data_IF_325248342780
#
_entry.id   IF_325248342780
#
_cell.length_a   1.000
_cell.length_b   1.000
_cell.length_c   1.000
_cell.angle_alpha   90.00
_cell.angle_beta   90.00
_cell.angle_gamma   90.00
#
_symmetry.space_group_name_H-M   'P 1'
#
loop_
_entity.id
_entity.type
_entity.pdbx_description
1 polymer ?
#
# COMPACT_ATOMS: atom_id res chain seq x y z
N UNK A 1 -10.85 24.57 -6.87
CA UNK A 1 -10.54 23.77 -8.16
C UNK A 1 -10.83 22.05 -8.12
N UNK A 2 -11.71 21.56 -8.65
CA UNK A 2 -11.64 20.44 -9.06
C UNK A 2 -10.66 19.37 -9.38
N UNK A 3 -9.68 19.93 -9.74
CA UNK A 3 -8.28 18.73 -10.17
C UNK A 3 -8.77 18.52 -11.81
N UNK A 4 -9.61 18.85 -12.57
CA UNK A 4 -10.06 18.26 -13.75
C UNK A 4 -9.49 19.53 -15.01
N UNK A 5 -9.61 20.74 -14.73
CA UNK A 5 -9.80 21.68 -15.67
C UNK A 5 -8.02 22.01 -16.25
N UNK A 6 -7.92 22.03 -17.43
CA UNK A 6 -6.85 22.54 -18.38
C UNK A 6 -6.28 24.13 -17.70
N UNK A 7 -5.05 24.33 -17.76
CA UNK A 7 -4.46 25.51 -17.80
C UNK A 7 -5.46 26.69 -18.81
N UNK A 8 -5.69 26.10 -19.98
CA UNK A 8 -6.43 26.92 -21.10
C UNK A 8 -8.11 27.26 -20.64
N UNK A 9 -8.51 25.76 -20.26
CA UNK A 9 -9.78 26.37 -19.30
C UNK A 9 -9.78 26.82 -18.51
N UNK A 10 -9.04 26.82 -17.55
CA UNK A 10 -8.69 27.73 -16.42
C UNK A 10 -8.23 29.87 -17.05
N UNK A 11 -7.65 29.71 -18.11
CA UNK A 11 -7.92 30.89 -18.65
C UNK A 11 -8.59 31.42 -19.45
N UNK A 12 -9.78 30.37 -20.27
CA UNK A 12 -10.85 31.26 -20.38
C UNK A 12 -11.59 31.41 -19.18
N UNK A 13 -11.81 30.37 -18.22
CA UNK A 13 -12.63 31.02 -17.44
C UNK A 13 -12.88 32.15 -16.45
N UNK A 14 -11.38 32.58 -16.23
CA UNK A 14 -10.70 33.51 -15.50
C UNK A 14 -10.33 34.89 -16.64
N UNK A 15 -10.41 34.52 -17.39
CA UNK A 15 -10.21 35.89 -18.29
C UNK A 15 -9.15 36.42 -18.50
N UNK A 16 -8.26 35.78 -18.37
CA UNK A 16 -6.35 35.89 -17.96
C UNK A 16 -5.27 34.91 -18.94
N UNK A 17 -4.92 34.97 -19.14
CA UNK A 17 -3.80 34.75 -20.08
C UNK A 17 -3.33 33.22 -19.14
N UNK A 18 -2.70 31.93 -20.09
CA UNK A 18 -2.17 30.67 -19.40
C UNK A 18 -0.60 31.02 -18.74
N UNK A 19 -0.03 31.78 -19.19
CA UNK A 19 0.87 32.43 -18.21
C UNK A 19 0.85 32.99 -16.93
N UNK A 20 0.42 33.80 -17.09
CA UNK A 20 -0.48 34.25 -15.96
C UNK A 20 -1.42 33.21 -14.52
N UNK A 21 -2.34 32.17 -15.17
CA UNK A 21 -2.60 31.18 -14.51
C UNK A 21 -1.57 30.41 -13.80
N UNK A 22 -0.75 30.03 -14.94
CA UNK A 22 0.58 29.41 -14.36
C UNK A 22 1.25 30.32 -13.08
N UNK A 23 1.59 31.44 -13.52
CA UNK A 23 1.88 32.03 -12.21
C UNK A 23 1.47 32.39 -11.11
N UNK A 24 0.25 32.38 -11.12
CA UNK A 24 -1.14 32.61 -9.64
C UNK A 24 -0.69 31.35 -9.00
N UNK A 25 -0.62 29.95 -9.72
CA UNK A 25 -0.73 28.57 -9.47
C UNK A 25 0.89 28.45 -8.97
N UNK A 26 1.86 29.01 -9.34
CA UNK A 26 3.48 29.43 -8.97
C UNK A 26 3.58 29.73 -7.28
N UNK A 27 2.51 31.04 -7.18
CA UNK A 27 2.85 31.93 -5.55
C UNK A 27 1.92 30.78 -4.96
N UNK A 28 1.42 29.82 -4.57
CA UNK A 28 0.56 29.28 -3.86
C UNK A 28 1.37 28.61 -3.01
N UNK A 29 1.66 29.31 -1.52
CA UNK A 29 2.53 28.83 -0.83
C UNK A 29 2.06 27.17 -0.38
N UNK A 30 2.90 26.13 0.59
CA UNK A 30 2.38 25.48 1.48
C UNK A 30 1.94 25.57 2.93
N UNK A 31 0.88 25.30 3.37
CA UNK A 31 0.10 25.38 4.67
C UNK A 31 1.11 24.25 5.59
N UNK A 32 1.44 24.22 6.69
CA UNK A 32 2.05 23.27 7.52
C UNK A 32 0.94 22.17 8.12
N UNK A 33 1.09 21.05 7.95
CA UNK A 33 0.19 19.83 8.60
C UNK A 33 0.09 20.07 9.95
N UNK A 34 -1.20 20.97 10.58
CA UNK A 34 -1.73 20.78 12.35
C UNK A 34 -2.01 19.43 12.46
N UNK A 35 -0.69 18.71 13.49
CA UNK A 35 -1.25 17.37 13.65
C UNK A 35 -0.53 17.58 15.17
N UNK A 36 -1.71 17.64 16.24
CA UNK A 36 -1.65 17.43 17.77
C UNK A 36 -2.26 16.97 18.73
N UNK A 37 -1.69 16.02 19.20
CA UNK A 37 -2.18 15.00 20.42
C UNK A 37 -3.16 14.12 20.13
N UNK A 38 -3.60 13.70 18.61
CA UNK A 38 -4.38 13.16 17.89
C UNK A 38 -4.32 11.55 18.53
N UNK A 39 -4.64 10.53 18.87
CA UNK A 39 -5.08 8.62 18.97
C UNK A 39 -5.77 8.42 17.15
N UNK A 40 -4.82 7.73 16.35
CA UNK A 40 -4.62 7.29 14.88
C UNK A 40 -4.67 6.10 15.14
N UNK A 41 -5.54 5.33 14.21
CA UNK A 41 -5.15 4.45 13.04
C UNK A 41 -4.66 4.56 11.43
N UNK A 42 -3.19 4.25 11.22
CA UNK A 42 -2.70 5.22 9.87
C UNK A 42 -2.32 4.07 9.10
N UNK A 43 -3.31 4.13 7.85
CA UNK A 43 -2.76 3.36 6.56
C UNK A 43 -1.69 4.31 5.74
N UNK A 44 -0.81 3.47 5.37
CA UNK A 44 0.38 3.52 4.74
C UNK A 44 0.61 2.98 3.64
N UNK A 45 0.84 3.84 2.34
CA UNK A 45 1.40 3.02 1.42
C UNK A 45 2.28 4.06 0.26
N UNK A 46 2.45 3.49 -0.78
CA UNK A 46 3.07 4.62 -1.74
C UNK A 46 2.90 4.67 -3.50
N UNK A 47 2.62 5.63 -4.22
CA UNK A 47 2.35 5.75 -5.39
C UNK A 47 3.36 5.88 -6.22
N UNK A 48 3.71 5.43 -7.56
CA UNK A 48 4.73 5.36 -8.19
C UNK A 48 4.28 6.13 -9.85
N UNK A 49 4.72 7.80 -10.32
CA UNK A 49 5.06 7.62 -11.85
C UNK A 49 6.31 7.61 -12.43
N UNK A 50 5.98 6.49 -12.97
CA UNK A 50 7.65 6.12 -13.44
C UNK A 50 8.59 5.08 -12.65
N UNK A 51 9.48 4.68 -13.48
CA UNK A 51 10.48 3.91 -12.11
C UNK A 51 11.01 4.95 -10.53
N UNK A 52 11.37 6.10 -10.79
CA UNK A 52 11.82 6.88 -10.16
C UNK A 52 11.44 7.61 -8.87
N UNK A 53 10.16 8.14 -9.44
CA UNK A 53 9.35 9.02 -8.76
C UNK A 53 7.83 8.83 -8.37
N UNK A 54 7.92 9.14 -6.70
CA UNK A 54 6.68 8.62 -5.92
C UNK A 54 6.57 9.73 -5.15
N UNK A 55 5.16 8.96 -3.67
CA UNK A 55 4.71 9.76 -3.07
C UNK A 55 4.43 8.55 -1.89
N UNK A 56 4.96 8.74 -0.78
CA UNK A 56 4.56 8.34 0.26
C UNK A 56 3.22 8.95 0.98
N UNK A 57 2.15 8.27 1.42
CA UNK A 57 1.25 9.11 2.10
C UNK A 57 1.09 7.93 3.33
N UNK A 58 1.11 8.91 4.09
CA UNK A 58 0.13 7.99 5.57
C UNK A 58 -1.09 8.97 5.92
N UNK A 59 -1.84 8.04 6.11
CA UNK A 59 -3.83 8.60 6.19
C UNK A 59 -4.56 7.77 7.62
N UNK A 60 -4.81 8.95 8.29
CA UNK A 60 -5.70 8.22 9.24
C UNK A 60 -6.65 7.33 8.67
N UNK A 61 -7.05 6.55 9.06
CA UNK A 61 -8.38 5.76 8.86
C UNK A 61 -9.54 6.04 8.73
N UNK A 62 -9.76 7.28 10.02
CA UNK A 62 -11.06 7.90 10.59
C UNK A 62 -11.48 8.80 9.94
N UNK A 63 -10.70 10.03 10.02
CA UNK A 63 -10.84 11.27 9.76
C UNK A 63 -10.36 11.17 8.22
N UNK A 64 -10.08 10.19 7.42
CA UNK A 64 -9.20 10.07 6.16
C UNK A 64 -8.95 11.69 5.86
N UNK A 65 -8.12 11.62 6.68
CA UNK A 65 -6.83 12.86 6.73
C UNK A 65 -5.80 12.24 5.75
N UNK A 66 -4.83 12.92 5.10
CA UNK A 66 -3.69 13.08 4.91
C UNK A 66 -3.02 13.70 6.75
N UNK A 67 -2.20 12.70 7.04
CA UNK A 67 -1.47 13.22 8.06
C UNK A 67 -0.20 13.10 8.24
N UNK A 68 0.99 12.63 7.06
CA UNK A 68 2.17 12.48 6.64
C UNK A 68 1.96 12.51 5.53
N UNK A 69 3.13 13.31 4.88
CA UNK A 69 3.57 12.54 3.50
C UNK A 69 5.02 13.15 2.96
N UNK A 70 5.62 12.03 2.03
CA UNK A 70 7.08 12.40 1.26
C UNK A 70 7.27 11.80 0.44
N UNK A 71 7.52 12.89 -0.64
CA UNK A 71 8.41 12.34 -2.43
C UNK A 71 9.30 11.75 -2.24
N UNK A 72 9.47 10.66 -2.66
CA UNK A 72 10.35 9.42 -3.03
C UNK A 72 10.63 9.28 -3.96
N UNK A 73 12.43 9.29 -4.56
CA UNK A 73 12.84 9.79 -6.10
C UNK A 73 13.43 8.29 -6.21
N UNK A 74 13.22 6.94 -5.62
CA UNK A 74 14.10 6.11 -5.55
C UNK A 74 12.75 5.10 -5.12
N UNK A 75 13.08 3.65 -5.16
CA UNK A 75 12.11 2.51 -4.57
C UNK A 75 12.17 3.01 -3.06
N UNK A 76 11.22 2.86 -2.61
CA UNK A 76 10.79 3.00 -1.20
C UNK A 76 11.87 2.10 -0.22
N UNK A 77 12.15 2.60 0.96
CA UNK A 77 12.60 1.63 1.70
C UNK A 77 12.19 1.68 3.16
N UNK A 78 12.41 1.01 4.31
CA UNK A 78 12.06 0.64 5.08
C UNK A 78 11.63 2.15 6.36
N UNK A 79 13.23 3.12 6.45
CA UNK A 79 13.80 3.96 7.07
C UNK A 79 12.35 4.90 6.41
N UNK A 80 11.96 5.20 5.45
CA UNK A 80 10.79 6.36 4.83
C UNK A 80 9.48 5.99 5.84
N UNK A 81 9.33 5.14 5.45
CA UNK A 81 8.01 4.54 6.51
C UNK A 81 8.27 5.08 8.09
N UNK A 82 9.31 4.70 8.71
CA UNK A 82 10.20 5.06 10.18
C UNK A 82 10.39 6.92 10.06
N UNK A 83 10.76 7.20 9.21
CA UNK A 83 10.66 8.96 9.51
C UNK A 83 9.30 9.47 9.16
N UNK A 84 8.26 9.15 8.94
CA UNK A 84 7.00 9.24 9.21
C UNK A 84 6.16 8.76 10.50
N UNK A 85 6.48 8.05 10.94
CA UNK A 85 6.00 7.15 12.20
C UNK A 85 6.58 8.23 13.15
N UNK A 86 8.05 8.69 13.02
CA UNK A 86 8.86 9.47 14.17
C UNK A 86 8.41 10.83 14.02
N UNK A 87 7.70 11.06 12.91
CA UNK A 87 7.44 12.51 12.83
C UNK A 87 5.79 12.78 13.60
N UNK A 88 5.29 11.72 13.18
CA UNK A 88 4.08 11.96 13.98
C UNK A 88 3.90 11.93 15.44
N UNK A 89 4.45 10.94 15.86
CA UNK A 89 4.89 10.13 17.37
C UNK A 89 5.20 11.94 17.91
N UNK A 90 6.50 12.69 17.37
CA UNK A 90 7.23 13.56 17.81
C UNK A 90 6.07 14.93 17.84
N UNK A 91 5.10 14.82 16.74
CA UNK A 91 4.21 15.66 16.99
C UNK A 91 2.89 15.28 17.97
N UNK A 92 3.24 14.55 19.07
CA UNK A 92 2.19 13.67 19.91
C UNK A 92 1.09 13.20 19.75
N UNK A 93 1.32 12.38 18.28
CA UNK A 93 0.09 11.30 18.22
C UNK A 93 0.52 10.13 19.19
N UNK A 94 -1.04 9.56 19.39
CA UNK A 94 -0.63 8.06 19.85
C UNK A 94 -1.24 7.21 18.81
N UNK A 95 -0.22 6.06 18.28
CA UNK A 95 -0.34 5.51 16.89
C UNK A 95 -1.43 4.14 17.49
N UNK A 96 -2.45 3.89 17.28
CA UNK A 96 -3.31 2.28 17.74
C UNK A 96 -2.79 1.21 17.36
N UNK A 97 -2.53 1.69 15.63
CA UNK A 97 -2.59 0.62 14.79
C UNK A 97 -1.95 1.26 13.25
N UNK A 98 -1.25 0.25 12.80
CA UNK A 98 -1.07 0.72 11.33
C UNK A 98 -1.10 -0.29 10.13
N UNK A 99 -2.12 -0.10 9.15
CA UNK A 99 -2.45 -0.69 7.88
C UNK A 99 -1.39 -0.95 6.64
N UNK A 100 -0.36 -1.23 6.25
CA UNK A 100 0.38 -0.99 5.48
C UNK A 100 0.58 -2.72 4.39
N UNK A 101 1.36 -2.43 3.27
CA UNK A 101 1.66 -3.87 2.30
C UNK A 101 2.62 -4.58 2.73
N UNK A 102 2.98 -5.41 2.43
CA UNK A 102 3.86 -6.94 2.63
C UNK A 102 5.30 -6.58 2.37
N UNK A 103 5.74 -5.02 2.56
CA UNK A 103 7.26 -5.00 1.69
C UNK A 103 7.71 -5.42 2.72
N UNK A 104 8.82 -6.26 2.27
CA UNK A 104 9.77 -7.44 2.65
C UNK A 104 10.59 -6.66 3.86
N UNK A 105 10.16 -7.02 5.16
CA UNK A 105 11.30 -6.39 6.53
C UNK A 105 9.98 -5.31 7.12
N UNK A 106 8.88 -4.89 6.42
CA UNK A 106 9.07 -3.90 6.95
C UNK A 106 7.76 -3.84 8.29
N UNK A 107 7.09 -5.09 8.41
CA UNK A 107 6.30 -5.78 9.14
C UNK A 107 6.59 -5.74 10.27
N UNK A 108 8.34 -6.41 10.28
CA UNK A 108 9.18 -6.75 11.48
C UNK A 108 9.73 -5.25 12.02
N UNK A 109 10.08 -4.23 11.25
CA UNK A 109 10.39 -2.87 11.76
C UNK A 109 9.08 -2.58 12.49
N UNK A 110 7.83 -2.48 12.11
CA UNK A 110 6.74 -1.84 12.85
C UNK A 110 6.45 -2.84 13.78
N UNK A 111 7.28 -3.81 14.34
CA UNK A 111 6.76 -4.91 15.28
C UNK A 111 6.07 -4.33 16.77
N UNK A 112 6.49 -2.70 16.93
CA UNK A 112 6.21 -2.20 18.40
C UNK A 112 5.00 -1.73 18.52
N UNK A 113 4.32 -1.84 17.34
CA UNK A 113 3.00 -1.24 17.04
C UNK A 113 2.05 -2.63 17.04
N UNK A 114 0.69 -2.46 16.50
CA UNK A 114 -0.45 -3.20 16.23
C UNK A 114 -0.54 -2.91 14.47
N UNK A 115 0.02 -3.81 13.79
CA UNK A 115 0.47 -3.94 12.99
C UNK A 115 -0.72 -5.00 11.65
N UNK A 116 -1.67 -4.65 10.59
CA UNK A 116 -2.29 -5.26 10.27
C UNK A 116 -2.16 -5.21 8.59
N UNK A 117 -1.47 -6.31 8.41
CA UNK A 117 -1.01 -6.34 6.58
C UNK A 117 -2.30 -6.25 6.06
N UNK A 118 -2.50 -5.57 5.01
CA UNK A 118 -3.64 -5.24 3.90
C UNK A 118 -4.07 -6.51 3.12
N UNK A 119 -5.34 -7.04 3.40
CA UNK A 119 -5.76 -8.34 3.30
C UNK A 119 -5.51 -8.28 1.48
N UNK A 120 -5.91 -7.15 1.06
CA UNK A 120 -6.13 -7.02 -0.59
C UNK A 120 -4.58 -7.27 -0.84
N UNK A 121 -3.30 -6.33 -0.21
CA UNK A 121 -2.30 -6.77 -0.86
C UNK A 121 -1.73 -7.83 -0.83
N UNK A 122 -1.94 -8.90 0.13
CA UNK A 122 -1.41 -10.21 0.12
C UNK A 122 -2.53 -11.28 -0.85
N UNK A 123 -3.42 -10.78 -1.01
CA UNK A 123 -4.40 -11.52 -2.20
C UNK A 123 -3.36 -11.29 -3.40
N UNK A 124 -3.12 -9.82 -3.89
CA UNK A 124 -2.21 -9.20 -5.05
C UNK A 124 -1.09 -10.09 -4.93
N UNK A 125 -0.59 -10.68 -3.80
CA UNK A 125 0.99 -11.16 -3.50
C UNK A 125 0.78 -12.71 -4.11
N UNK A 126 -0.39 -13.05 -3.69
CA UNK A 126 -0.78 -14.53 -4.12
C UNK A 126 -1.14 -14.53 -5.58
N UNK A 127 -1.68 -13.18 -6.38
CA UNK A 127 -1.85 -13.77 -7.69
C UNK A 127 -0.89 -13.16 -8.38
N UNK A 128 0.27 -12.57 -7.62
CA UNK A 128 1.54 -12.18 -8.41
C UNK A 128 2.03 -13.56 -8.58
N UNK A 129 1.97 -14.65 -7.83
CA UNK A 129 3.42 -15.44 -7.92
C UNK A 129 2.45 -16.94 -8.67
N UNK A 130 1.36 -17.25 -8.40
CA UNK A 130 0.52 -18.33 -9.11
C UNK A 130 -0.02 -17.82 -10.35
N UNK A 131 -0.40 -16.73 -11.17
CA UNK A 131 -0.65 -15.86 -12.12
C UNK A 131 -2.46 -15.95 -11.81
N UNK A 132 -3.35 -15.13 -12.64
CA UNK A 132 -4.75 -15.25 -12.39
C UNK A 132 -5.19 -16.34 -12.55
N UNK A 133 -4.44 -17.56 -13.63
CA UNK A 133 -5.08 -18.63 -14.10
C UNK A 133 -4.12 -19.99 -13.97
N UNK A 134 -3.87 -20.21 -13.11
CA UNK A 134 -2.80 -21.43 -12.11
C UNK A 134 -2.85 -22.99 -13.06
N UNK A 135 -2.39 -23.33 -13.66
CA UNK A 135 -2.36 -24.71 -14.52
C UNK A 135 -2.29 -26.35 -13.09
N UNK A 136 -1.59 -26.00 -12.08
CA UNK A 136 -1.82 -27.25 -11.10
C UNK A 136 -3.44 -26.85 -10.53
N UNK A 137 -3.79 -27.80 -9.99
CA UNK A 137 -4.87 -28.27 -8.74
C UNK A 137 -4.03 -27.14 -7.79
N UNK A 138 -3.17 -27.68 -7.05
CA UNK A 138 -2.58 -26.89 -6.10
C UNK A 138 -2.32 -25.44 -6.07
N UNK A 139 -2.40 -25.30 -7.29
CA UNK A 139 -2.12 -23.45 -7.58
C UNK A 139 -3.91 -23.02 -7.61
N UNK A 140 -4.70 -23.92 -7.98
CA UNK A 140 -6.09 -23.26 -8.43
C UNK A 140 -6.47 -22.94 -6.66
N UNK A 141 -6.29 -24.44 -6.39
CA UNK A 141 -7.07 -24.30 -4.55
C UNK A 141 -6.15 -23.42 -3.92
N UNK A 142 -4.92 -23.42 -3.89
CA UNK A 142 -4.60 -22.26 -3.15
C UNK A 142 -4.76 -20.76 -2.92
N UNK A 143 -5.10 -20.26 -4.73
CA UNK A 143 -5.83 -19.66 -5.01
C UNK A 143 -7.18 -19.03 -4.80
N UNK A 144 -8.18 -20.55 -4.65
CA UNK A 144 -9.48 -20.15 -4.26
C UNK A 144 -9.32 -19.43 -2.78
N UNK A 145 -8.00 -20.18 -1.69
CA UNK A 145 -8.09 -19.58 0.10
C UNK A 145 -7.83 -18.48 -0.33
N UNK A 146 -6.90 -18.09 -0.90
CA UNK A 146 -6.14 -16.82 -1.03
C UNK A 146 -7.43 -15.47 -1.24
N UNK A 147 -8.51 -15.54 -2.15
CA UNK A 147 -9.70 -14.93 -2.68
C UNK A 147 -10.31 -15.50 -0.96
N UNK A 148 -10.81 -16.15 -0.01
CA UNK A 148 -11.47 -15.68 1.13
C UNK A 148 -11.01 -15.39 2.13
N UNK A 149 -9.94 -14.64 2.21
CA UNK A 149 -9.33 -13.89 3.44
C UNK A 149 -10.11 -12.82 3.69
N UNK A 150 -11.33 -12.08 2.82
CA UNK A 150 -11.96 -11.09 3.71
C UNK A 150 -13.33 -11.42 3.96
N UNK A 151 -13.67 -12.70 3.69
CA UNK A 151 -14.67 -13.61 3.33
C UNK A 151 -15.25 -14.83 4.99
N UNK A 152 -13.73 -14.84 5.49
CA UNK A 152 -13.34 -15.89 6.67
C UNK A 152 -12.77 -15.69 8.22
N UNK A 153 -13.12 -16.29 8.83
CA UNK A 153 -12.40 -16.08 9.93
C UNK A 153 -11.18 -16.31 9.93
N UNK A 154 -10.25 -16.28 11.10
CA UNK A 154 -8.60 -16.74 11.43
C UNK A 154 -8.50 -17.85 11.44
N UNK A 155 -9.27 -18.69 12.19
CA UNK A 155 -9.43 -20.27 12.28
C UNK A 155 -9.91 -20.74 11.13
N UNK A 156 -10.78 -20.80 10.46
CA UNK A 156 -11.20 -21.40 8.98
C UNK A 156 -10.26 -21.50 8.13
N UNK A 157 -9.26 -20.06 8.11
CA UNK A 157 -8.53 -19.73 7.01
C UNK A 157 -7.65 -20.54 7.36
N UNK A 158 -6.62 -20.44 8.42
CA UNK A 158 -5.57 -21.66 9.19
C UNK A 158 -5.83 -22.84 8.59
N UNK A 159 -7.23 -23.72 8.82
CA UNK A 159 -7.65 -25.01 8.77
C UNK A 159 -7.66 -25.30 7.87
N UNK A 160 -8.00 -24.25 6.09
CA UNK A 160 -8.17 -24.42 4.91
C UNK A 160 -6.69 -24.35 4.36
N UNK A 161 -5.53 -23.75 5.18
CA UNK A 161 -4.30 -23.79 4.52
C UNK A 161 -3.97 -24.87 5.52
N UNK A 162 -3.80 -25.47 6.40
CA UNK A 162 -3.22 -26.87 6.93
C UNK A 162 -4.07 -28.01 5.85
N UNK A 163 -5.18 -28.23 5.51
CA UNK A 163 -5.85 -28.81 4.70
C UNK A 163 -5.21 -29.23 3.41
N UNK A 164 -4.98 -27.74 2.65
CA UNK A 164 -3.88 -27.63 1.65
C UNK A 164 -2.65 -28.08 2.03
N UNK A 165 -1.48 -27.97 2.73
CA UNK A 165 -0.82 -28.25 2.82
C UNK A 165 -0.58 -29.96 3.02
N UNK A 166 -1.73 -30.62 4.19
CA UNK A 166 -1.69 -32.22 4.10
C UNK A 166 -1.35 -32.73 2.70
N UNK A 167 -2.46 -31.92 1.80
CA UNK A 167 -2.78 -32.67 0.65
C UNK A 167 -1.28 -32.25 -0.71
N UNK A 168 -0.78 -31.03 -0.81
CA UNK A 168 -0.02 -30.62 -1.49
C UNK A 168 1.68 -30.01 -1.12
N UNK A 169 1.78 -30.33 0.48
CA UNK A 169 2.77 -30.20 1.12
C UNK A 169 3.99 -30.50 0.25
N UNK A 170 3.69 -31.99 -0.13
CA UNK A 170 5.04 -32.94 -0.78
C UNK A 170 5.42 -32.37 -1.91
N UNK A 171 4.13 -32.22 -2.44
CA UNK A 171 4.01 -31.60 -3.95
C UNK A 171 5.00 -30.12 -3.76
N UNK A 172 4.73 -29.16 -3.24
CA UNK A 172 5.29 -27.87 -2.94
C UNK A 172 6.69 -28.01 -2.96
N UNK A 173 6.94 -29.29 -1.89
CA UNK A 173 8.82 -29.43 -1.30
C UNK A 173 9.65 -29.95 -2.51
N UNK A 174 9.00 -30.62 -3.44
CA UNK A 174 10.07 -31.46 -4.39
C UNK A 174 10.80 -30.29 -4.76
N UNK A 175 12.13 -31.33 -4.80
CA UNK A 175 13.50 -31.04 -5.08
C UNK A 175 13.81 -31.25 -6.69
N UNK A 176 14.35 -30.48 -7.28
CA UNK A 176 15.09 -30.82 -8.29
C UNK A 176 16.46 -31.85 -8.45
N UNK A 177 17.03 -32.64 -9.73
CA UNK A 177 17.57 -33.42 -9.18
C UNK A 177 19.32 -32.50 -8.71
N UNK A 178 20.15 -32.67 -8.31
CA UNK A 178 21.57 -32.33 -8.11
C UNK A 178 21.82 -31.71 -9.21
N UNK A 179 22.28 -30.35 -9.82
CA UNK A 179 23.23 -29.99 -10.68
C UNK A 179 24.49 -30.27 -10.43
N UNK A 180 25.28 -30.25 -11.58
CA UNK A 180 26.84 -30.43 -11.71
C UNK A 180 27.69 -30.10 -10.40
N UNK A 181 27.11 -29.19 -9.53
CA UNK A 181 27.63 -28.64 -8.24
C UNK A 181 27.00 -28.76 -7.47
N UNK A 182 26.23 -29.96 -7.28
CA UNK A 182 25.68 -30.40 -6.49
C UNK A 182 24.26 -29.76 -5.55
N UNK A 183 23.62 -28.84 -6.13
CA UNK A 183 22.78 -27.90 -5.62
C UNK A 183 21.48 -28.44 -6.23
N UNK A 184 20.43 -28.03 -5.12
CA UNK A 184 19.19 -28.51 -5.70
C UNK A 184 18.00 -27.57 -5.61
N UNK A 185 17.18 -26.83 -6.03
CA UNK A 185 16.07 -26.40 -6.04
C UNK A 185 14.86 -26.19 -5.92
N UNK A 186 13.80 -25.71 -5.28
CA UNK A 186 12.30 -26.22 -5.45
C UNK A 186 11.84 -26.20 -6.49
N UNK A 187 11.69 -27.30 -7.28
CA UNK A 187 10.37 -27.56 -8.53
C UNK A 187 9.28 -26.04 -8.72
N UNK A 188 8.51 -26.14 -7.56
CA UNK A 188 7.75 -25.12 -7.38
C UNK A 188 7.72 -24.27 -6.88
N UNK A 189 9.00 -23.37 -6.84
CA UNK A 189 9.19 -21.93 -5.81
C UNK A 189 8.50 -21.08 -5.67
N UNK A 190 7.50 -20.80 -6.89
CA UNK A 190 6.25 -19.20 -7.03
C UNK A 190 5.08 -20.34 -6.18
N UNK A 191 4.31 -21.52 -5.91
CA UNK A 191 3.28 -22.49 -5.33
C UNK A 191 3.92 -21.78 -3.99
N UNK A 192 4.80 -22.53 -3.36
CA UNK A 192 6.11 -22.77 -2.11
C UNK A 192 5.73 -21.04 -1.96
N UNK A 193 6.19 -20.15 -2.63
CA UNK A 193 6.48 -18.75 -1.91
C UNK A 193 5.06 -17.96 -2.25
N UNK A 194 3.79 -18.65 -2.82
CA UNK A 194 2.69 -17.83 -2.48
C UNK A 194 2.29 -18.66 -0.69
N UNK A 195 2.21 -20.20 -0.70
CA UNK A 195 1.49 -20.76 0.58
C UNK A 195 2.47 -20.44 1.90
N UNK A 196 3.97 -19.55 1.76
CA UNK A 196 4.75 -19.08 2.92
C UNK A 196 4.16 -17.44 2.87
N UNK A 197 3.72 -17.23 2.09
CA UNK A 197 3.39 -16.08 2.50
C UNK A 197 2.48 -15.39 2.96
N UNK A 198 1.59 -16.66 2.75
CA UNK A 198 0.02 -16.44 3.42
C UNK A 198 0.29 -17.24 5.09
N UNK A 199 0.79 -18.06 4.89
CA UNK A 199 1.52 -18.88 6.37
C UNK A 199 1.65 -17.76 7.21
N UNK A 200 3.11 -17.55 6.87
CA UNK A 200 4.26 -16.82 7.78
C UNK A 200 3.57 -15.18 8.15
N UNK A 201 2.73 -14.55 7.38
CA UNK A 201 1.66 -13.26 7.69
C UNK A 201 0.43 -13.54 8.08
N UNK A 202 -0.37 -15.07 8.95
CA UNK A 202 -1.28 -15.30 9.24
C UNK A 202 -1.74 -14.03 10.24
N UNK A 203 -0.87 -13.89 11.29
CA UNK A 203 -1.21 -13.37 12.82
C UNK A 203 -1.53 -11.89 12.56
N UNK A 204 -0.57 -11.12 11.47
CA UNK A 204 -0.56 -10.06 10.87
C UNK A 204 -1.96 -9.97 9.44
N UNK A 205 -2.22 -10.59 9.40
CA UNK A 205 -3.43 -10.74 8.53
C UNK A 205 -5.12 -10.76 9.37
N UNK A 206 -5.34 -10.81 10.49
CA UNK A 206 -6.03 -10.87 11.29
C UNK A 206 -5.84 -10.06 12.42
N UNK A 207 -4.91 -8.61 12.82
CA UNK A 207 -4.73 -8.21 13.89
C UNK A 207 -5.73 -7.40 13.91
N UNK A 208 -6.74 -6.81 13.24
CA UNK A 208 -8.04 -6.00 12.86
C UNK A 208 -9.10 -6.93 13.94
N UNK A 209 -8.99 -8.16 13.72
CA UNK A 209 -10.17 -8.83 14.08
C UNK A 209 -9.65 -9.33 15.42
N UNK A 210 -8.11 -9.39 16.19
CA UNK A 210 -7.67 -10.09 17.26
C UNK A 210 -7.89 -8.67 18.10
N UNK A 211 -7.96 -7.88 17.67
CA UNK A 211 -7.97 -6.24 18.39
C UNK A 211 -8.79 -5.35 17.94
N UNK A 212 -10.37 -6.02 18.20
CA UNK A 212 -11.64 -5.29 18.20
C UNK A 212 -11.42 -4.01 18.35
N UNK A 213 -11.04 -3.94 19.44
CA UNK A 213 -11.52 -2.37 20.34
C UNK A 213 -9.95 -1.34 19.83
N UNK A 214 -9.33 -1.52 19.03
CA UNK A 214 -8.42 -0.53 18.30
C UNK A 214 -9.22 -0.21 16.81
N UNK A 215 -10.17 -0.97 16.47
CA UNK A 215 -10.89 -0.37 14.74
C UNK A 215 -10.06 -0.11 14.05
N UNK A 216 -8.88 -1.14 13.66
CA UNK A 216 -8.16 -1.15 12.81
C UNK A 216 -9.12 -1.96 11.26
N UNK A 217 -8.78 -1.39 10.26
CA UNK A 217 -9.22 -1.91 9.34
C UNK A 217 -8.09 -2.48 8.46
N UNK A 218 -9.33 -4.20 7.93
CA UNK A 218 -8.25 -4.98 7.33
C UNK A 218 -7.77 -4.52 5.69
N UNK A 219 -8.22 -3.46 5.31
CA UNK A 219 -7.17 -2.95 4.26
C UNK A 219 -7.32 -1.49 4.15
N UNK A 220 -5.89 -1.38 2.83
CA UNK A 220 -5.83 -0.12 2.17
C UNK A 220 -6.68 0.94 2.04
N UNK A 221 -7.60 0.43 1.50
CA UNK A 221 -8.81 1.06 0.32
C UNK A 221 -8.85 2.29 0.68
N UNK A 222 -8.56 2.95 1.55
CA UNK A 222 -8.85 4.29 1.72
C UNK A 222 -8.09 5.40 1.09
N UNK A 223 -6.82 4.47 0.98
CA UNK A 223 -5.48 5.32 0.49
C UNK A 223 -5.65 4.39 -0.78
N UNK A 224 -5.91 3.57 -1.54
CA UNK A 224 -5.75 3.08 -2.54
C UNK A 224 -6.88 4.17 -3.47
N UNK A 225 -7.86 4.58 -2.72
CA UNK A 225 -9.22 5.79 -3.82
C UNK A 225 -8.14 6.76 -3.78
N UNK A 226 -7.72 7.48 -2.50
CA UNK A 226 -7.19 8.93 -2.93
C UNK A 226 -6.31 8.47 -4.11
N UNK A 227 -5.06 7.63 -3.89
CA UNK A 227 -4.23 7.57 -5.19
C UNK A 227 -4.86 7.20 -6.81
N UNK A 228 -6.08 6.80 -6.60
CA UNK A 228 -7.16 6.79 -7.77
C UNK A 228 -7.27 8.27 -8.22
N UNK A 229 -8.26 8.43 -7.47
CA UNK A 229 -8.49 10.18 -7.54
C UNK A 229 -7.64 11.02 -8.22
N UNK A 230 -5.85 11.02 -7.68
CA UNK A 230 -4.74 11.75 -7.86
C UNK A 230 -4.68 11.06 -8.81
N UNK A 231 -4.48 10.47 -9.36
CA UNK A 231 -3.99 9.84 -10.58
C UNK A 231 -4.98 10.12 -11.64
N UNK A 232 -6.41 10.25 -11.49
CA UNK A 232 -7.36 10.46 -12.72
C UNK A 232 -6.97 12.29 -12.59
N UNK A 233 -6.72 12.95 -12.03
CA UNK A 233 -6.30 14.60 -12.17
C UNK A 233 -4.92 14.62 -12.47
N UNK A 234 -3.80 13.53 -12.07
CA UNK A 234 -2.85 13.93 -13.08
C UNK A 234 -3.35 13.41 -14.84
N UNK A 235 -3.78 12.94 -15.01
CA UNK A 235 -3.77 11.97 -16.36
C UNK A 235 -4.31 13.68 -17.14
N UNK A 236 -5.28 14.71 -16.70
CA UNK A 236 -5.81 15.30 -17.92
C UNK A 236 -4.32 16.57 -17.59
N UNK A 237 -3.77 16.25 -17.05
CA UNK A 237 -2.02 17.40 -16.74
C UNK A 237 -0.86 16.63 -17.10
N UNK A 238 -0.96 15.52 -17.81
CA UNK A 238 0.06 15.02 -18.75
C UNK A 238 1.53 15.83 -19.09
N UNK A 239 1.55 16.64 -19.24
CA UNK A 239 2.71 17.68 -19.65
C UNK A 239 3.01 18.17 -18.77
N UNK A 240 2.95 17.60 -17.26
CA UNK A 240 3.43 18.78 -15.87
C UNK A 240 5.05 18.47 -15.69
N UNK A 241 6.19 19.35 -15.92
CA UNK A 241 7.69 18.97 -15.46
C UNK A 241 7.03 18.77 -14.02
N UNK A 242 8.02 17.56 -13.63
CA UNK A 242 8.46 17.02 -12.75
C UNK A 242 8.20 18.13 -11.24
N UNK A 243 8.90 19.35 -11.11
CA UNK A 243 8.91 20.26 -10.07
C UNK A 243 7.32 20.89 -9.87
N UNK A 244 5.82 21.01 -10.81
CA UNK A 244 5.14 21.09 -11.39
C UNK A 244 3.99 19.72 -11.07
N UNK A 245 4.84 18.55 -11.11
CA UNK A 245 4.01 17.66 -10.63
C UNK A 245 3.71 17.43 -9.09
N UNK A 246 5.35 17.68 -8.40
CA UNK A 246 4.98 17.79 -6.93
C UNK A 246 4.04 18.40 -6.23
N UNK A 247 4.22 19.84 -6.96
CA UNK A 247 3.70 21.18 -6.71
C UNK A 247 2.01 20.50 -6.80
N UNK A 248 1.58 20.21 -7.86
CA UNK A 248 0.05 20.08 -7.78
C UNK A 248 -0.30 18.54 -6.61
N UNK A 249 0.25 17.80 -6.93
CA UNK A 249 0.64 16.68 -5.80
C UNK A 249 0.17 16.74 -4.29
N UNK A 250 1.40 17.58 -4.18
CA UNK A 250 1.53 18.52 -2.48
C UNK A 250 0.11 19.25 -2.54
N UNK A 251 -0.16 20.36 -3.22
CA UNK A 251 -1.65 20.84 -2.85
C UNK A 251 -2.97 19.68 -2.90
N UNK A 252 -2.57 18.56 -3.11
CA UNK A 252 -3.75 18.08 -3.62
C UNK A 252 -3.98 17.11 -2.21
N UNK A 253 -2.91 16.74 -1.94
CA UNK A 253 -2.88 16.03 -0.56
C UNK A 253 -2.79 16.97 0.90
N UNK A 254 -2.56 18.05 0.53
CA UNK A 254 -2.53 19.73 1.57
C UNK A 254 -4.31 19.73 1.89
N UNK A 255 -5.15 19.46 0.67
CA UNK A 255 -6.34 19.37 0.88
C UNK A 255 -7.25 18.46 1.79
N UNK A 256 -6.45 17.06 1.61
CA UNK A 256 -6.93 16.19 2.30
C UNK A 256 -6.58 15.52 3.67
N UNK A 257 -6.40 17.08 3.99
CA UNK A 257 -5.68 17.24 5.95
C UNK A 257 -6.90 17.69 6.19
#
# INVERSE_FOLDING_TARGET
MDGKQTLEQLSQKHKVSVRTVQRKLEKVGSSNLEISGKSIVIMVDAAYWGRSFGVMVFKDAYSKSVVWYKFIYRKERIIDYMEGIDYLVKNGCTIRGIVCDGMPGLIRALSCFNVQYCQFHMVKTVHSKLTKHPKSEAGKELLAISNLIAHTDKESFVGMLDQWYDVYGHYMNERSVPDQSGHTHYMHKRLRGAYLSLRRNTDYLWTWYDNIVLDIPNTNNGIESLFADLNSKLRVHNGLSLKNREKFISQYLKRKQ
#
